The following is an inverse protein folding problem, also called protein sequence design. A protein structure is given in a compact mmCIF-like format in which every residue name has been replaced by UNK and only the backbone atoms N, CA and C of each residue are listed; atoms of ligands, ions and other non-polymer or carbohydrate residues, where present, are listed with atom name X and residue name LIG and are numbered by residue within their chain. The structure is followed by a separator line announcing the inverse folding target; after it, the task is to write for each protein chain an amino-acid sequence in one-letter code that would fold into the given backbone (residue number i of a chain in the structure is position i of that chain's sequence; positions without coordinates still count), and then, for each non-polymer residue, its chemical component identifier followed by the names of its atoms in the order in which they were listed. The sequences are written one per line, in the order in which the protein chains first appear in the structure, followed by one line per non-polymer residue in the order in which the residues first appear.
data_IF_648377730658
#
_entry.id   IF_648377730658
#
_cell.length_a   1.000
_cell.length_b   1.000
_cell.length_c   1.000
_cell.angle_alpha   90.00
_cell.angle_beta   90.00
_cell.angle_gamma   90.00
#
_symmetry.space_group_name_H-M   'P 1'
#
loop_
_entity.id
_entity.type
_entity.pdbx_description
1 polymer ?
#
# COMPACT_ATOMS: atom_id res chain seq x y z
N UNK A 1 46.60 -47.84 13.62
CA UNK A 1 46.69 -47.53 11.94
C UNK A 1 47.57 -46.44 11.46
N UNK A 2 48.40 -45.84 10.54
CA UNK A 2 48.21 -45.08 10.14
C UNK A 2 47.51 -44.39 9.46
N UNK A 3 47.40 -42.91 9.23
CA UNK A 3 46.28 -42.26 8.95
C UNK A 3 46.71 -42.07 7.26
N UNK A 4 45.41 -41.84 6.23
CA UNK A 4 46.44 -42.55 4.63
C UNK A 4 47.06 -41.15 4.29
N UNK A 5 46.42 -40.05 4.80
CA UNK A 5 47.53 -38.86 4.88
C UNK A 5 48.87 -38.78 4.88
N UNK A 6 49.36 -39.85 5.70
CA UNK A 6 50.95 -40.29 5.89
C UNK A 6 51.64 -41.38 5.22
N UNK A 7 50.37 -42.04 4.59
CA UNK A 7 51.23 -43.16 3.90
C UNK A 7 50.90 -43.45 2.33
N UNK A 8 49.86 -42.62 1.92
CA UNK A 8 49.39 -42.56 0.43
C UNK A 8 48.84 -40.60 0.31
N UNK A 9 49.14 -40.19 -0.04
CA UNK A 9 48.85 -38.94 -0.18
C UNK A 9 48.13 -38.74 -1.08
N UNK A 10 48.59 -39.21 -2.70
CA UNK A 10 47.50 -39.55 -3.51
C UNK A 10 45.88 -39.91 -3.22
N UNK A 11 45.93 -40.71 -2.85
CA UNK A 11 44.89 -41.99 -2.52
C UNK A 11 44.06 -40.74 -1.68
N UNK A 12 44.34 -40.46 -0.40
CA UNK A 12 43.90 -39.46 0.48
C UNK A 12 43.24 -38.25 -0.03
N UNK A 13 44.21 -37.59 -1.62
CA UNK A 13 43.61 -36.13 -1.77
C UNK A 13 42.29 -36.60 -2.76
N UNK A 14 42.66 -37.99 -3.25
CA UNK A 14 41.20 -38.87 -4.12
C UNK A 14 39.75 -38.58 -3.57
N UNK A 15 40.40 -39.30 -2.30
CA UNK A 15 39.05 -39.59 -1.53
C UNK A 15 38.44 -38.17 -0.96
N UNK A 16 38.93 -37.22 -0.60
CA UNK A 16 38.60 -35.69 -0.41
C UNK A 16 38.09 -35.61 -1.11
N UNK A 17 38.43 -35.40 -2.78
CA UNK A 17 38.18 -34.56 -3.61
C UNK A 17 36.63 -34.96 -3.69
N UNK A 18 36.39 -36.58 -4.15
CA UNK A 18 35.00 -37.48 -4.07
C UNK A 18 34.82 -37.51 -3.14
N UNK A 19 34.90 -36.69 -1.85
CA UNK A 19 33.51 -36.84 -0.56
C UNK A 19 33.16 -34.97 -1.15
N UNK A 20 34.00 -34.15 -1.48
CA UNK A 20 33.76 -32.79 -1.27
C UNK A 20 32.50 -32.73 -2.26
N UNK A 21 33.20 -33.42 -4.20
CA UNK A 21 31.95 -33.26 -4.93
C UNK A 21 30.47 -34.48 -4.61
N UNK A 22 30.55 -35.26 -3.84
CA UNK A 22 29.95 -35.75 -3.73
C UNK A 22 28.92 -35.04 -2.50
N UNK A 23 29.21 -33.89 -1.71
CA UNK A 23 28.67 -32.90 -0.75
C UNK A 23 28.14 -32.49 -1.82
N UNK A 24 28.83 -31.44 -2.50
CA UNK A 24 28.49 -30.26 -3.87
C UNK A 24 27.21 -31.02 -4.62
N UNK A 25 27.51 -32.48 -4.87
CA UNK A 25 25.79 -32.63 -5.46
C UNK A 25 24.76 -33.33 -4.93
N UNK A 26 25.27 -33.04 -3.76
CA UNK A 26 23.86 -33.88 -2.23
C UNK A 26 23.17 -31.75 -2.04
N UNK A 27 24.09 -31.32 -2.13
CA UNK A 27 23.61 -29.59 -1.85
C UNK A 27 23.09 -29.43 -2.97
N UNK A 28 23.06 -29.52 -3.98
CA UNK A 28 22.75 -29.20 -5.42
C UNK A 28 21.18 -29.91 -5.59
N UNK A 29 21.32 -31.28 -5.08
CA UNK A 29 19.82 -31.63 -5.12
C UNK A 29 19.01 -31.14 -4.01
N UNK A 30 19.54 -31.01 -2.84
CA UNK A 30 18.75 -30.32 -1.38
C UNK A 30 18.49 -29.14 -2.51
N UNK A 31 18.69 -28.34 -2.66
CA UNK A 31 18.44 -27.57 -3.05
C UNK A 31 17.52 -27.32 -4.38
N UNK A 32 17.83 -28.09 -5.92
CA UNK A 32 16.38 -28.25 -6.39
C UNK A 32 15.34 -28.84 -5.65
N UNK A 33 15.08 -30.33 -4.97
CA UNK A 33 14.36 -30.43 -4.14
C UNK A 33 13.55 -29.37 -3.43
N UNK A 34 14.46 -28.71 -2.83
CA UNK A 34 13.71 -27.37 -1.79
C UNK A 34 13.01 -26.40 -2.78
N UNK A 35 13.36 -25.67 -4.37
CA UNK A 35 13.03 -25.09 -5.12
C UNK A 35 11.90 -25.78 -5.92
N UNK A 36 11.63 -27.21 -6.33
CA UNK A 36 10.37 -27.62 -6.31
C UNK A 36 9.48 -27.61 -5.60
N UNK A 37 9.78 -28.10 -4.30
CA UNK A 37 8.62 -28.32 -3.27
C UNK A 37 8.27 -26.49 -3.01
N UNK A 38 9.04 -25.57 -3.19
CA UNK A 38 8.89 -23.97 -2.65
C UNK A 38 7.56 -23.89 -4.17
N UNK A 39 7.79 -24.13 -5.42
CA UNK A 39 7.17 -23.74 -6.25
C UNK A 39 6.50 -24.57 -6.28
N UNK A 40 5.65 -25.51 -5.65
CA UNK A 40 4.42 -26.62 -5.69
C UNK A 40 3.65 -25.76 -4.68
N UNK A 41 4.02 -25.31 -3.54
CA UNK A 41 3.52 -24.43 -2.26
C UNK A 41 2.92 -23.09 -2.66
N UNK A 42 3.50 -22.68 -3.77
CA UNK A 42 3.09 -21.37 -4.51
C UNK A 42 2.07 -21.32 -5.04
N UNK A 43 2.08 -22.78 -5.89
CA UNK A 43 1.33 -22.76 -7.08
C UNK A 43 -0.15 -23.18 -6.38
N UNK A 44 0.11 -23.93 -5.45
CA UNK A 44 -1.27 -24.47 -4.76
C UNK A 44 -1.53 -23.08 -4.29
N UNK A 45 -1.01 -22.28 -3.33
CA UNK A 45 -1.99 -20.81 -2.58
C UNK A 45 -2.26 -19.72 -3.76
N UNK A 46 -1.43 -19.63 -4.81
CA UNK A 46 -1.75 -18.53 -6.28
C UNK A 46 -3.07 -19.27 -6.76
N UNK A 47 -3.22 -20.38 -7.17
CA UNK A 47 -4.29 -21.19 -7.77
C UNK A 47 -3.74 -20.73 -9.50
N UNK A 48 -4.56 -21.34 -10.32
CA UNK A 48 -4.62 -20.87 -11.26
C UNK A 48 -4.63 -19.69 -12.32
N UNK A 49 -5.31 -18.72 -11.41
CA UNK A 49 -5.78 -17.00 -12.08
C UNK A 49 -4.45 -16.52 -10.96
N UNK A 50 -4.86 -15.50 -10.76
CA UNK A 50 -4.48 -14.40 -9.41
C UNK A 50 -5.57 -13.79 -8.93
N UNK A 51 -5.30 -14.28 -7.35
CA UNK A 51 -6.29 -14.06 -7.03
C UNK A 51 -6.64 -12.14 -6.46
N UNK A 52 -5.58 -12.34 -6.61
CA UNK A 52 -5.55 -10.43 -6.17
C UNK A 52 -6.00 -9.78 -7.87
N UNK A 53 -5.69 -9.94 -9.01
CA UNK A 53 -6.50 -9.21 -10.22
C UNK A 53 -7.74 -10.20 -9.98
N UNK A 54 -8.69 -11.41 -9.65
CA UNK A 54 -10.05 -11.80 -9.69
C UNK A 54 -11.15 -10.25 -8.17
N UNK A 55 -10.00 -9.96 -7.21
CA UNK A 55 -10.87 -9.42 -6.27
C UNK A 55 -10.72 -7.86 -6.88
N UNK A 56 -10.10 -7.58 -7.47
CA UNK A 56 -10.19 -6.34 -8.45
C UNK A 56 -11.13 -5.98 -9.33
N UNK A 57 -11.31 -7.39 -10.04
CA UNK A 57 -12.50 -7.65 -11.27
C UNK A 57 -13.78 -7.63 -10.61
N UNK A 58 -14.15 -7.86 -9.59
CA UNK A 58 -15.12 -8.06 -8.54
C UNK A 58 -15.74 -9.63 -9.12
N UNK A 59 -14.83 -10.48 -9.00
CA UNK A 59 -14.69 -11.74 -9.81
C UNK A 59 -15.55 -11.79 -11.10
N UNK A 60 -15.57 -11.29 -11.66
CA UNK A 60 -15.91 -10.86 -13.37
C UNK A 60 -14.80 -10.71 -14.20
N UNK A 61 -15.40 -11.55 -15.55
CA UNK A 61 -14.66 -11.25 -16.31
C UNK A 61 -14.76 -10.32 -17.40
N UNK A 62 -14.04 -9.97 -18.41
CA UNK A 62 -14.56 -9.32 -19.67
C UNK A 62 -15.47 -10.07 -20.59
N UNK A 63 -16.23 -9.78 -21.34
CA UNK A 63 -17.35 -10.49 -22.34
C UNK A 63 -16.13 -10.41 -23.39
N UNK A 64 -15.32 -9.61 -23.47
CA UNK A 64 -14.75 -9.73 -25.00
C UNK A 64 -13.10 -8.87 -24.96
N UNK A 65 -12.52 -9.43 -25.50
CA UNK A 65 -11.04 -8.56 -25.75
C UNK A 65 -10.93 -8.56 -27.27
N UNK A 66 -11.17 -7.34 -27.91
CA UNK A 66 -10.73 -7.61 -29.40
C UNK A 66 -9.26 -7.56 -29.61
N UNK A 67 -9.71 -8.40 -31.12
CA UNK A 67 -8.39 -8.60 -31.11
C UNK A 67 -7.21 -9.37 -30.57
N UNK A 68 -7.39 -9.90 -29.43
CA UNK A 68 -6.45 -10.37 -28.12
C UNK A 68 -5.29 -9.43 -27.74
N UNK A 69 -6.10 -7.92 -27.91
CA UNK A 69 -5.06 -7.05 -26.93
C UNK A 69 -6.07 -6.30 -25.83
N UNK A 70 -5.26 -5.91 -24.69
CA UNK A 70 -5.55 -5.67 -23.78
C UNK A 70 -5.52 -4.12 -23.99
N UNK A 71 -5.54 -3.31 -23.63
CA UNK A 71 -5.61 -1.60 -23.69
C UNK A 71 -5.85 -1.27 -22.08
N UNK A 72 -5.15 -0.29 -21.46
CA UNK A 72 -5.50 0.60 -20.34
C UNK A 72 -5.15 1.99 -20.49
N UNK A 73 -6.39 2.83 -20.32
CA UNK A 73 -6.25 4.01 -20.35
C UNK A 73 -5.88 4.88 -19.47
N UNK A 74 -5.00 5.56 -18.86
CA UNK A 74 -5.04 6.17 -17.63
C UNK A 74 -6.16 7.33 -18.13
N UNK A 75 -7.31 7.73 -16.67
CA UNK A 75 -7.99 9.26 -16.69
C UNK A 75 -6.99 10.36 -16.69
N UNK A 76 -7.36 11.66 -17.23
CA UNK A 76 -6.66 12.90 -16.50
C UNK A 76 -6.13 13.30 -15.52
N UNK A 77 -7.07 12.52 -14.67
CA UNK A 77 -6.67 12.52 -12.93
C UNK A 77 -6.74 10.75 -12.65
N UNK A 78 -5.55 10.80 -12.42
CA UNK A 78 -5.35 9.20 -12.19
C UNK A 78 -4.68 9.17 -10.68
N UNK A 79 -5.69 9.35 -9.83
CA UNK A 79 -5.07 9.75 -8.58
C UNK A 79 -6.09 8.88 -7.34
N UNK A 80 -5.95 8.27 -6.27
CA UNK A 80 -6.47 7.85 -5.34
C UNK A 80 -6.76 9.05 -4.63
N UNK A 81 -6.05 10.19 -4.40
CA UNK A 81 -6.51 10.92 -3.70
C UNK A 81 -7.75 11.91 -3.90
N UNK A 82 -7.39 12.37 -5.25
CA UNK A 82 -8.08 13.32 -5.78
C UNK A 82 -9.40 12.95 -7.06
N UNK A 83 -9.50 11.76 -7.20
CA UNK A 83 -9.86 11.03 -8.01
C UNK A 83 -10.13 9.41 -7.87
N UNK A 84 -10.49 9.22 -7.10
CA UNK A 84 -10.93 7.81 -6.65
C UNK A 84 -11.66 6.96 -7.11
N UNK A 85 -12.79 7.16 -7.34
CA UNK A 85 -13.94 7.11 -8.34
C UNK A 85 -13.85 6.74 -9.49
N UNK A 86 -12.68 7.33 -10.34
CA UNK A 86 -12.95 7.61 -11.92
C UNK A 86 -11.42 6.47 -12.15
N UNK A 87 -9.84 6.44 -11.22
CA UNK A 87 -9.41 5.66 -10.93
C UNK A 87 -9.56 4.26 -11.13
N UNK A 88 -10.43 3.83 -10.02
CA UNK A 88 -10.92 2.45 -9.85
C UNK A 88 -11.76 2.33 -11.09
N UNK A 89 -12.61 2.87 -11.61
CA UNK A 89 -13.72 2.94 -12.70
C UNK A 89 -12.33 2.44 -14.38
N UNK A 90 -11.62 2.87 -14.08
CA UNK A 90 -9.68 2.64 -15.06
C UNK A 90 -9.69 1.04 -15.08
N UNK A 91 -9.06 0.97 -13.37
CA UNK A 91 -8.33 -0.37 -13.09
C UNK A 91 -9.02 -1.46 -12.96
N UNK A 92 -10.33 -1.53 -12.73
CA UNK A 92 -11.55 -2.64 -12.52
C UNK A 92 -11.66 -3.00 -13.88
N UNK A 93 -11.88 -2.29 -15.08
CA UNK A 93 -12.04 -2.73 -16.44
C UNK A 93 -10.92 -3.94 -16.75
N UNK A 94 -9.42 -2.58 -16.70
CA UNK A 94 -8.35 -3.33 -16.80
C UNK A 94 -8.60 -5.20 -16.06
N UNK A 95 -8.38 -5.16 -15.09
CA UNK A 95 -8.22 -6.13 -14.27
C UNK A 95 -9.53 -7.30 -14.86
N UNK A 96 -10.35 -7.08 -15.38
CA UNK A 96 -11.56 -8.03 -15.88
C UNK A 96 -10.92 -8.72 -17.34
N UNK A 97 -10.54 -7.60 -18.15
CA UNK A 97 -9.41 -7.99 -18.98
C UNK A 97 -8.64 -9.18 -18.97
N UNK A 98 -7.26 -8.63 -18.01
CA UNK A 98 -6.52 -9.68 -17.35
C UNK A 98 -6.85 -11.13 -17.31
N UNK A 99 -8.21 -11.27 -16.81
CA UNK A 99 -8.75 -12.86 -16.31
C UNK A 99 -8.61 -13.23 -17.21
N UNK A 100 -8.68 -12.94 -18.61
CA UNK A 100 -8.76 -13.41 -19.91
C UNK A 100 -7.44 -14.20 -20.43
N UNK A 101 -8.02 -15.45 -21.14
CA UNK A 101 -6.81 -16.01 -21.59
C UNK A 101 -6.22 -16.01 -22.48
N UNK A 102 -6.93 -15.41 -23.81
CA UNK A 102 -7.29 -15.06 -25.03
C UNK A 102 -6.11 -13.79 -25.91
N UNK A 103 -5.34 -13.38 -24.84
CA UNK A 103 -4.09 -11.87 -25.38
C UNK A 103 -2.78 -12.18 -25.34
N UNK A 104 -2.38 -11.51 -26.21
CA UNK A 104 -0.80 -11.77 -26.30
C UNK A 104 -0.19 -10.30 -25.88
N UNK A 105 -0.76 -9.33 -26.34
CA UNK A 105 -0.65 -7.74 -26.53
C UNK A 105 -1.37 -7.21 -24.85
N UNK A 106 -0.29 -6.07 -24.39
CA UNK A 106 -0.57 -5.66 -23.72
C UNK A 106 -0.03 -3.88 -23.93
N UNK A 107 -1.39 -2.74 -23.86
CA UNK A 107 -0.76 -1.45 -24.05
C UNK A 107 -1.18 -0.73 -22.62
N UNK A 108 -0.30 -0.05 -22.14
CA UNK A 108 -0.74 1.35 -20.99
C UNK A 108 -0.41 2.01 -21.58
N UNK A 109 -1.83 2.96 -21.84
CA UNK A 109 -1.36 4.61 -22.48
C UNK A 109 -1.35 5.28 -21.29
N UNK A 110 -0.65 5.71 -20.55
CA UNK A 110 -0.05 7.26 -19.89
C UNK A 110 -0.56 8.73 -20.35
N UNK A 111 -0.40 9.05 -21.33
CA UNK A 111 -0.35 9.95 -22.54
C UNK A 111 -1.58 11.34 -21.75
N UNK A 112 -2.60 10.84 -21.13
CA UNK A 112 -3.71 11.74 -21.05
C UNK A 112 -3.57 12.34 -19.49
N UNK A 113 -2.65 11.83 -18.43
CA UNK A 113 -2.72 11.60 -17.26
C UNK A 113 -1.63 13.06 -16.85
N UNK A 114 -2.98 13.99 -16.32
CA UNK A 114 -2.43 15.37 -15.88
C UNK A 114 -2.03 15.64 -14.42
N UNK A 115 -2.64 14.20 -13.51
CA UNK A 115 -2.37 14.17 -12.28
C UNK A 115 -2.30 12.51 -12.06
N UNK A 116 -1.20 12.23 -10.99
CA UNK A 116 -0.96 10.71 -11.32
C UNK A 116 -0.43 10.80 -9.68
N UNK A 117 -0.72 10.18 -8.76
CA UNK A 117 -0.49 9.30 -7.57
C UNK A 117 0.06 8.22 -7.32
N UNK A 118 1.05 7.96 -6.06
CA UNK A 118 1.80 7.09 -6.06
C UNK A 118 0.28 5.69 -5.76
N UNK A 119 -0.64 6.11 -5.42
CA UNK A 119 -1.74 5.17 -4.73
C UNK A 119 -2.27 4.35 -6.24
N UNK A 120 -2.70 5.37 -6.97
CA UNK A 120 -3.57 4.79 -8.48
C UNK A 120 -2.10 3.91 -8.96
N UNK A 121 -0.85 4.09 -9.11
CA UNK A 121 0.28 3.57 -9.23
C UNK A 121 0.61 2.13 -8.70
N UNK A 122 0.06 1.99 -7.27
CA UNK A 122 0.46 0.80 -6.44
C UNK A 122 -0.47 -0.27 -7.02
N UNK A 123 -1.76 0.09 -7.30
CA UNK A 123 -3.18 -0.77 -7.53
C UNK A 123 -2.32 -1.18 -8.91
N UNK A 124 -2.30 -0.32 -10.23
CA UNK A 124 -1.72 -1.10 -11.41
C UNK A 124 -0.70 -1.50 -11.43
N UNK A 125 0.70 -1.32 -10.65
CA UNK A 125 1.86 -2.15 -10.47
C UNK A 125 1.45 -3.62 -9.66
N UNK A 126 0.69 -3.30 -8.94
CA UNK A 126 0.03 -5.12 -8.24
C UNK A 126 -0.60 -5.99 -9.71
N UNK A 127 -0.91 -4.91 -10.54
CA UNK A 127 -1.98 -6.12 -11.59
C UNK A 127 -1.02 -6.39 -12.55
N UNK A 128 -0.25 -5.79 -12.78
CA UNK A 128 0.99 -6.07 -13.76
C UNK A 128 1.69 -7.29 -13.12
N UNK A 129 2.53 -6.72 -12.04
CA UNK A 129 3.26 -7.75 -11.40
C UNK A 129 2.71 -9.47 -11.06
N UNK A 130 1.24 -9.29 -10.46
CA UNK A 130 0.56 -10.54 -10.53
C UNK A 130 0.02 -11.46 -11.78
N UNK A 131 0.24 -10.43 -13.01
CA UNK A 131 -0.56 -11.11 -14.35
C UNK A 131 0.94 -11.59 -14.71
N UNK A 132 2.67 -10.58 -14.46
CA UNK A 132 4.05 -11.44 -14.93
C UNK A 132 4.23 -12.74 -14.03
N UNK A 133 3.64 -12.53 -12.93
CA UNK A 133 3.84 -13.94 -12.24
C UNK A 133 3.18 -15.24 -13.13
N UNK A 134 2.01 -14.86 -13.56
CA UNK A 134 0.89 -15.82 -13.59
C UNK A 134 1.36 -16.35 -15.58
N UNK A 135 1.86 -14.96 -15.88
CA UNK A 135 2.10 -15.25 -17.45
C UNK A 135 4.06 -16.57 -17.26
N UNK A 136 4.76 -15.95 -16.36
CA UNK A 136 5.59 -17.08 -15.88
C UNK A 136 5.73 -18.78 -15.35
N UNK A 137 4.91 -18.66 -14.90
CA UNK A 137 4.34 -19.74 -14.24
C UNK A 137 3.36 -20.92 -15.58
N UNK A 138 2.80 -19.87 -16.42
CA UNK A 138 2.06 -20.63 -17.63
C UNK A 138 2.38 -20.70 -19.18
N UNK A 139 4.00 -19.95 -18.93
CA UNK A 139 5.01 -20.13 -19.74
C UNK A 139 4.91 -19.14 -21.24
N UNK A 140 3.06 -18.33 -20.65
CA UNK A 140 2.80 -17.58 -21.42
C UNK A 140 3.76 -16.17 -21.93
N UNK A 141 4.13 -16.07 -23.21
CA UNK A 141 5.14 -14.99 -23.58
C UNK A 141 3.45 -13.44 -23.90
N UNK A 142 4.19 -12.64 -22.46
CA UNK A 142 3.18 -11.07 -23.50
C UNK A 142 4.28 -10.47 -23.36
N UNK A 143 3.55 -9.35 -24.61
CA UNK A 143 3.80 -8.86 -25.47
C UNK A 143 3.58 -6.55 -24.94
N UNK A 144 4.49 -5.95 -24.37
CA UNK A 144 3.80 -5.06 -23.15
C UNK A 144 4.06 -3.90 -24.24
N UNK A 145 3.46 -3.00 -24.61
CA UNK A 145 3.96 -1.32 -25.48
C UNK A 145 3.24 -0.07 -24.62
N UNK A 146 3.18 1.06 -24.39
CA UNK A 146 2.72 1.89 -23.55
C UNK A 146 3.58 3.51 -23.81
N UNK A 147 2.81 4.35 -23.04
CA UNK A 147 3.07 5.70 -23.76
C UNK A 147 3.10 6.47 -22.18
N UNK A 148 4.11 7.08 -22.61
CA UNK A 148 4.51 7.93 -20.51
C UNK A 148 3.78 8.97 -20.57
N UNK A 149 3.25 9.59 -19.73
CA UNK A 149 2.40 11.52 -19.44
C UNK A 149 3.17 12.33 -20.09
N UNK A 150 2.61 12.99 -20.33
CA UNK A 150 3.22 14.70 -21.28
C UNK A 150 4.23 15.30 -20.30
N UNK A 151 3.94 15.36 -18.99
CA UNK A 151 4.80 16.29 -17.79
C UNK A 151 5.84 15.28 -17.88
N UNK A 152 7.22 15.86 -17.64
CA UNK A 152 8.30 15.67 -17.13
C UNK A 152 8.86 14.71 -15.96
N UNK A 153 8.10 15.50 -14.57
CA UNK A 153 7.94 14.95 -13.07
C UNK A 153 7.04 13.67 -13.13
N UNK A 154 5.74 13.47 -13.90
CA UNK A 154 4.89 12.56 -13.96
C UNK A 154 5.72 11.08 -15.07
N UNK A 155 6.40 11.50 -15.69
CA UNK A 155 7.42 10.25 -16.81
C UNK A 155 8.66 10.11 -16.12
N UNK A 156 9.37 10.78 -14.81
CA UNK A 156 10.23 10.59 -14.39
C UNK A 156 9.36 9.54 -13.08
N UNK A 157 8.78 10.01 -12.55
CA UNK A 157 7.72 9.06 -11.78
C UNK A 157 7.64 7.56 -11.73
N UNK A 158 7.09 7.24 -12.92
CA UNK A 158 6.56 6.39 -13.67
C UNK A 158 7.87 5.17 -14.20
N UNK A 159 8.95 6.09 -14.71
CA UNK A 159 10.19 5.60 -14.92
C UNK A 159 10.77 4.77 -13.81
N UNK A 160 10.39 5.33 -12.71
CA UNK A 160 11.33 5.06 -11.22
C UNK A 160 10.59 4.28 -10.06
N UNK A 161 9.15 4.11 -10.16
CA UNK A 161 8.45 3.37 -9.70
C UNK A 161 7.67 2.15 -10.29
N UNK A 162 6.58 2.97 -11.26
CA UNK A 162 5.66 2.29 -12.10
C UNK A 162 6.30 1.52 -12.81
N UNK A 163 4.95 0.90 -13.56
CA UNK A 163 4.94 -0.43 -14.37
C UNK A 163 6.43 -0.62 -15.30
N UNK A 164 7.27 0.17 -15.12
CA UNK A 164 8.63 0.43 -15.84
C UNK A 164 9.28 -0.65 -14.81
N UNK A 165 9.37 -0.55 -13.53
CA UNK A 165 10.46 -1.20 -12.63
C UNK A 165 9.54 -2.50 -12.29
N UNK A 166 8.61 -2.45 -12.43
CA UNK A 166 7.75 -4.20 -12.58
C UNK A 166 8.18 -5.23 -13.65
N UNK A 167 8.13 -4.53 -14.67
CA UNK A 167 8.28 -5.02 -15.82
C UNK A 167 9.92 -5.55 -16.31
N UNK A 168 10.82 -4.55 -15.21
CA UNK A 168 12.01 -4.94 -15.44
C UNK A 168 13.03 -4.12 -16.62
N UNK A 169 12.17 -3.11 -17.14
CA UNK A 169 12.56 -2.24 -18.49
C UNK A 169 14.17 -1.54 -18.61
N UNK A 170 15.11 -2.06 -17.40
CA UNK A 170 15.94 -1.13 -17.26
C UNK A 170 16.52 -0.36 -18.08
N UNK A 171 16.34 -0.44 -19.75
CA UNK A 171 16.94 1.03 -20.00
C UNK A 171 15.92 2.14 -20.08
N UNK A 172 14.93 1.33 -19.92
CA UNK A 172 13.60 3.04 -19.62
C UNK A 172 13.88 3.66 -18.22
N UNK A 173 15.33 2.87 -17.15
CA UNK A 173 14.74 3.67 -16.20
C UNK A 173 15.57 5.13 -15.96
N UNK A 174 15.20 5.91 -14.86
CA UNK A 174 15.67 7.02 -14.70
C UNK A 174 17.29 7.03 -14.91
N UNK A 175 17.61 8.40 -15.44
CA UNK A 175 19.06 8.65 -15.64
C UNK A 175 19.82 8.74 -14.37
N UNK A 176 20.94 8.66 -14.52
CA UNK A 176 21.74 8.76 -13.00
C UNK A 176 21.51 10.41 -12.44
N UNK A 177 21.16 11.04 -13.01
CA UNK A 177 21.50 12.47 -12.67
C UNK A 177 19.75 12.36 -12.23
N UNK A 178 19.04 12.24 -12.95
CA UNK A 178 17.45 12.17 -12.19
C UNK A 178 17.47 11.38 -11.32
N UNK A 179 18.01 9.86 -11.09
CA UNK A 179 17.83 9.44 -10.10
C UNK A 179 18.47 10.07 -8.79
N UNK A 180 19.41 10.79 -8.72
CA UNK A 180 19.93 11.87 -7.48
C UNK A 180 19.23 12.38 -7.10
N UNK A 181 17.99 12.58 -7.64
CA UNK A 181 17.50 13.49 -6.79
C UNK A 181 15.35 13.09 -6.81
N UNK A 182 15.89 11.30 -6.52
CA UNK A 182 15.19 10.64 -6.29
C UNK A 182 14.95 9.56 -5.08
N UNK A 183 14.24 9.48 -4.06
CA UNK A 183 14.32 8.30 -3.46
C UNK A 183 13.20 7.49 -3.40
N UNK A 184 13.65 6.33 -3.48
CA UNK A 184 12.24 5.44 -3.88
C UNK A 184 11.93 4.29 -2.82
N UNK A 185 10.93 3.64 -2.40
CA UNK A 185 11.11 2.49 -1.88
C UNK A 185 9.95 1.72 -1.99
N UNK A 186 10.09 0.57 -2.61
CA UNK A 186 9.07 -0.60 -2.88
C UNK A 186 9.04 -1.85 -1.76
N UNK A 187 8.07 -2.20 -1.20
CA UNK A 187 7.82 -3.41 -0.14
C UNK A 187 6.52 -4.24 -0.46
N UNK A 188 6.40 -5.62 -0.35
CA UNK A 188 5.38 -6.10 -0.85
C UNK A 188 5.23 -7.45 -0.09
N UNK A 189 4.39 -7.74 0.91
CA UNK A 189 4.10 -8.93 1.03
C UNK A 189 3.44 -9.83 0.62
N UNK A 190 3.79 -10.36 -0.36
CA UNK A 190 2.75 -11.37 -1.12
C UNK A 190 1.96 -12.83 -0.24
N UNK A 191 0.99 -12.91 -0.53
CA UNK A 191 -0.13 -14.08 0.49
C UNK A 191 0.23 -15.17 0.01
N UNK A 192 1.18 -15.55 -1.09
CA UNK A 192 1.41 -17.12 -1.80
C UNK A 192 2.55 -17.39 -1.44
N UNK A 193 3.56 -16.13 -1.30
CA UNK A 193 5.06 -16.31 -0.94
C UNK A 193 4.89 -16.08 0.99
N UNK A 194 3.95 -15.55 1.27
CA UNK A 194 4.28 -15.82 3.29
C UNK A 194 3.62 -17.25 3.18
N UNK A 195 3.20 -17.88 2.43
CA UNK A 195 2.84 -19.31 2.53
C UNK A 195 3.98 -20.24 2.37
N UNK A 196 4.81 -19.63 2.22
CA UNK A 196 6.14 -21.02 2.08
C UNK A 196 7.09 -20.11 3.52
N UNK A 197 6.68 -19.12 3.64
CA UNK A 197 7.72 -18.33 5.05
C UNK A 197 7.19 -17.32 6.12
N UNK A 198 6.19 -18.78 6.61
CA UNK A 198 5.50 -18.17 7.53
C UNK A 198 6.17 -17.74 9.18
N UNK A 199 7.14 -18.40 9.13
CA UNK A 199 7.95 -18.36 10.17
C UNK A 199 8.90 -17.23 10.22
N UNK A 200 8.93 -15.99 9.26
CA UNK A 200 9.64 -14.57 8.99
C UNK A 200 8.97 -13.81 9.88
N UNK A 201 8.86 -13.38 11.32
CA UNK A 201 8.27 -13.55 12.36
C UNK A 201 9.04 -11.73 12.33
N UNK A 202 9.91 -11.48 11.66
CA UNK A 202 10.62 -10.36 12.15
C UNK A 202 10.57 -9.61 10.56
N UNK A 203 10.02 -10.23 9.16
CA UNK A 203 9.47 -9.14 8.44
C UNK A 203 9.31 -8.01 8.42
N UNK A 204 7.92 -7.92 8.99
CA UNK A 204 7.44 -6.35 10.04
C UNK A 204 8.27 -5.44 10.21
N UNK A 205 8.92 -6.12 11.34
CA UNK A 205 9.84 -5.32 11.91
C UNK A 205 11.00 -4.58 10.91
N UNK A 206 11.43 -5.44 10.00
CA UNK A 206 12.48 -5.07 9.06
C UNK A 206 12.09 -4.10 8.33
N UNK A 207 10.93 -4.07 7.65
CA UNK A 207 10.06 -3.43 6.71
C UNK A 207 9.83 -2.12 7.41
N UNK A 208 9.29 -2.56 8.73
CA UNK A 208 9.02 -0.94 9.29
C UNK A 208 10.05 -0.34 9.53
N UNK A 209 11.12 -0.86 9.78
CA UNK A 209 12.68 -0.27 10.00
C UNK A 209 13.38 0.40 8.99
N UNK A 210 13.07 -0.15 7.81
CA UNK A 210 13.50 0.16 6.44
C UNK A 210 12.99 1.60 5.83
N UNK A 211 11.64 1.08 6.06
CA UNK A 211 10.80 2.56 5.28
C UNK A 211 10.72 3.48 6.55
N UNK A 212 11.07 4.03 7.82
CA UNK A 212 11.48 4.61 8.21
C UNK A 212 13.00 5.09 8.14
N UNK A 213 14.06 4.70 7.85
CA UNK A 213 15.07 4.80 7.20
C UNK A 213 14.95 5.40 5.64
N UNK A 214 13.86 4.95 5.24
CA UNK A 214 13.81 5.65 3.82
C UNK A 214 12.72 6.93 3.86
N UNK A 215 12.22 7.53 4.70
CA UNK A 215 11.69 8.93 4.91
C UNK A 215 12.75 9.61 6.02
N UNK A 216 13.65 9.12 6.42
CA UNK A 216 14.60 9.66 6.97
C UNK A 216 15.55 10.25 5.77
N UNK A 217 15.94 9.34 4.75
CA UNK A 217 16.74 9.76 3.19
C UNK A 217 15.57 10.79 2.42
N UNK A 218 14.43 10.77 2.52
CA UNK A 218 14.12 11.45 2.03
C UNK A 218 14.25 13.13 3.05
N UNK A 219 14.13 13.10 4.26
CA UNK A 219 14.14 14.46 4.57
C UNK A 219 15.36 15.18 4.80
N UNK A 220 16.59 14.11 4.54
CA UNK A 220 17.76 14.16 4.54
C UNK A 220 17.81 14.81 2.96
N UNK A 221 17.20 14.40 2.05
CA UNK A 221 17.38 15.53 0.83
C UNK A 221 17.13 16.74 0.62
N UNK A 222 16.68 17.05 2.24
CA UNK A 222 15.97 18.55 2.24
C UNK A 222 16.46 18.86 3.67
N UNK A 223 17.46 18.74 3.59
CA UNK A 223 18.58 19.07 4.99
C UNK A 223 17.51 19.01 6.87
N UNK A 224 17.01 18.03 6.63
CA UNK A 224 15.93 17.54 7.79
C UNK A 224 16.26 16.50 8.16
N UNK A 225 15.94 16.13 10.09
CA UNK A 225 16.46 14.41 9.90
C UNK A 225 15.55 13.86 10.99
N UNK A 226 14.92 13.08 11.05
CA UNK A 226 14.01 12.25 11.95
C UNK A 226 14.89 12.52 13.47
N UNK A 227 14.99 12.93 14.51
CA UNK A 227 15.29 12.48 15.85
C UNK A 227 14.78 11.34 15.98
N UNK A 228 15.42 10.80 17.26
CA UNK A 228 15.26 9.09 17.55
C UNK A 228 13.35 8.48 18.08
N UNK A 229 13.15 9.53 19.08
CA UNK A 229 11.69 9.69 19.28
C UNK A 229 10.54 9.76 17.81
N UNK A 230 11.02 10.48 16.81
CA UNK A 230 10.36 10.51 15.60
C UNK A 230 10.46 9.47 14.91
N UNK A 231 11.70 8.76 15.03
CA UNK A 231 11.72 7.61 13.81
C UNK A 231 11.39 6.72 14.84
N UNK A 232 11.25 6.54 16.23
CA UNK A 232 10.57 4.96 16.78
C UNK A 232 9.29 5.51 16.25
N UNK A 233 8.62 6.38 17.04
CA UNK A 233 7.29 6.88 16.35
C UNK A 233 6.87 6.35 15.11
N UNK A 234 7.67 6.83 14.56
CA UNK A 234 7.03 5.95 12.69
C UNK A 234 7.18 4.84 12.70
N UNK A 235 8.05 4.20 13.36
CA UNK A 235 8.10 2.70 13.29
C UNK A 235 7.03 2.16 13.94
N UNK A 236 6.05 2.73 15.25
CA UNK A 236 5.09 2.05 15.98
C UNK A 236 3.89 2.53 14.59
N UNK A 237 3.80 3.70 14.52
CA UNK A 237 2.13 4.26 13.36
C UNK A 237 2.68 2.88 12.09
N UNK A 238 3.47 2.98 11.49
CA UNK A 238 3.82 1.68 10.30
C UNK A 238 3.51 0.39 11.12
N UNK A 239 4.18 -0.38 11.68
CA UNK A 239 3.93 -1.14 12.43
C UNK A 239 2.37 -1.36 12.29
N UNK A 240 1.80 -0.81 13.05
CA UNK A 240 -0.30 -0.67 13.35
C UNK A 240 -0.63 -0.78 12.40
N UNK A 241 -0.13 -0.44 11.70
CA UNK A 241 -0.84 -0.08 10.02
C UNK A 241 -0.89 -1.50 9.04
N UNK A 242 0.39 -1.92 9.63
CA UNK A 242 0.55 -3.64 8.86
C UNK A 242 -0.04 -4.33 9.84
N UNK A 243 0.13 -4.23 11.15
CA UNK A 243 -0.67 -5.01 11.89
C UNK A 243 -2.14 -5.29 11.56
N UNK A 244 -2.90 -4.16 11.70
CA UNK A 244 -3.95 -4.04 10.52
C UNK A 244 -4.62 -4.82 9.33
N UNK A 245 -3.55 -4.30 8.46
CA UNK A 245 -3.65 -5.57 7.63
C UNK A 245 -3.29 -7.07 7.73
N UNK A 246 -2.71 -6.93 8.70
CA UNK A 246 -2.33 -8.83 8.58
C UNK A 246 -3.13 -9.39 9.31
N UNK A 247 -3.56 -8.30 10.85
CA UNK A 247 -4.83 -9.28 11.18
C UNK A 247 -6.03 -9.28 10.70
N UNK A 248 -6.96 -8.04 10.55
CA UNK A 248 -8.04 -8.05 9.42
C UNK A 248 -8.48 -8.32 8.43
N UNK A 249 -7.65 -7.76 7.36
CA UNK A 249 -8.05 -8.43 5.50
C UNK A 249 -8.43 -9.88 5.66
N UNK A 250 -7.99 -10.72 6.58
CA UNK A 250 -8.19 -12.45 6.23
C UNK A 250 -7.31 -12.76 5.00
N UNK A 251 -6.18 -11.99 4.40
CA UNK A 251 -5.02 -12.39 3.73
C UNK A 251 -3.97 -11.64 3.90
N UNK A 252 -2.51 -12.13 3.90
CA UNK A 252 -1.15 -11.51 3.67
C UNK A 252 -1.42 -11.41 3.13
N UNK A 253 -1.85 -10.34 1.97
CA UNK A 253 -1.22 -9.06 1.02
C UNK A 253 -1.15 -8.17 1.30
N UNK A 254 0.13 -7.18 1.45
CA UNK A 254 0.27 -6.02 2.27
C UNK A 254 1.10 -5.33 1.17
N UNK A 255 1.29 -4.03 0.86
CA UNK A 255 2.45 -3.31 -0.02
C UNK A 255 2.58 -1.93 1.15
N UNK A 256 3.81 -1.49 0.94
CA UNK A 256 3.88 -0.14 1.09
C UNK A 256 5.20 0.30 0.33
N UNK A 257 4.83 1.82 0.14
CA UNK A 257 5.44 2.18 -1.18
C UNK A 257 6.22 3.73 -0.56
N UNK A 258 6.90 4.22 -1.03
CA UNK A 258 7.47 5.57 -1.19
C UNK A 258 8.46 6.06 -2.33
N UNK A 259 7.67 7.51 -2.51
CA UNK A 259 8.34 8.23 -3.46
C UNK A 259 8.62 9.24 -3.23
N UNK A 260 9.86 9.99 -3.62
CA UNK A 260 10.05 11.26 -3.25
C UNK A 260 10.73 11.97 -4.81
N UNK A 261 10.21 13.02 -4.93
CA UNK A 261 10.87 13.38 -6.27
C UNK A 261 11.51 15.17 -5.90
N UNK A 262 12.62 15.32 -5.21
CA UNK A 262 13.28 16.73 -5.12
C UNK A 262 14.01 17.68 -6.71
N UNK A 263 13.77 16.95 -7.94
CA UNK A 263 13.78 17.57 -9.20
C UNK A 263 12.65 18.81 -9.32
N UNK A 264 11.54 18.41 -8.66
CA UNK A 264 10.65 19.25 -9.05
C UNK A 264 10.67 20.86 -8.01
N UNK A 265 9.93 22.01 -8.59
CA UNK A 265 10.06 22.81 -7.72
C UNK A 265 9.63 22.75 -6.60
N UNK A 266 8.86 22.35 -5.98
CA UNK A 266 8.63 22.09 -4.73
C UNK A 266 8.71 20.31 -4.42
N UNK A 267 9.81 20.11 -3.95
CA UNK A 267 9.76 18.48 -3.28
C UNK A 267 8.37 17.96 -2.81
N UNK A 268 8.58 16.43 -3.44
CA UNK A 268 7.04 16.06 -2.99
C UNK A 268 7.19 14.75 -2.66
N UNK A 269 6.73 14.23 -1.22
CA UNK A 269 6.55 13.18 -0.65
C UNK A 269 5.47 12.35 -1.23
N UNK A 270 5.27 11.19 -1.17
CA UNK A 270 4.15 10.28 -1.27
C UNK A 270 4.33 9.15 -0.71
N UNK A 271 3.42 8.61 0.29
CA UNK A 271 3.31 7.20 0.48
C UNK A 271 2.35 6.33 0.68
N UNK A 272 2.45 5.14 0.21
CA UNK A 272 0.91 4.40 -0.32
C UNK A 272 0.95 3.32 0.98
N UNK A 273 0.18 2.82 1.68
CA UNK A 273 0.36 1.50 2.48
C UNK A 273 -0.81 1.43 2.20
N UNK A 274 -1.39 -0.47 1.79
CA UNK A 274 -2.30 -1.03 1.58
C UNK A 274 -2.42 -2.92 1.84
N UNK A 275 -3.48 -2.96 1.75
CA UNK A 275 -3.51 -4.35 1.53
C UNK A 275 -4.95 -5.13 1.10
N UNK A 276 -4.58 -6.16 0.49
CA UNK A 276 -5.88 -6.93 0.20
C UNK A 276 -7.03 -7.95 0.92
N UNK A 277 -8.00 -7.98 0.99
CA UNK A 277 -8.65 -8.77 1.69
C UNK A 277 -10.29 -8.29 1.87
N UNK A 278 -10.66 -8.34 2.95
CA UNK A 278 -11.41 -8.27 3.96
C UNK A 278 -11.29 -5.98 4.02
N UNK A 279 -12.76 -5.29 3.32
CA UNK A 279 -12.55 -4.03 3.80
C UNK A 279 -12.90 -3.45 5.68
N UNK A 280 -12.73 -2.30 5.85
CA UNK A 280 -12.94 -2.71 7.37
C UNK A 280 -14.66 -2.64 7.80
N UNK A 281 -15.08 -2.38 6.65
CA UNK A 281 -16.71 -2.69 7.04
C UNK A 281 -16.90 -4.35 7.10
N UNK A 282 -16.44 -4.77 6.02
CA UNK A 282 -16.87 -6.01 6.31
C UNK A 282 -15.84 -7.12 7.40
N UNK A 283 -15.01 -6.34 8.16
CA UNK A 283 -14.58 -6.72 9.16
C UNK A 283 -15.42 -6.82 10.35
N UNK A 284 -16.33 -5.14 10.66
CA UNK A 284 -17.06 -5.22 11.52
C UNK A 284 -18.35 -6.22 11.05
N UNK A 285 -18.89 -5.89 9.89
CA UNK A 285 -20.29 -6.73 9.41
C UNK A 285 -20.12 -8.43 9.91
N UNK A 286 -18.48 -9.34 9.91
CA UNK A 286 -18.31 -10.34 10.26
C UNK A 286 -18.66 -10.99 11.39
N UNK A 287 -18.53 -9.43 12.26
CA UNK A 287 -18.56 -9.92 14.35
C UNK A 287 -20.09 -11.18 14.39
N UNK A 288 -19.69 -11.73 15.56
CA UNK A 288 -20.94 -12.43 15.73
C UNK A 288 -21.71 -11.60 16.31
N UNK A 289 -23.29 -11.97 16.70
CA UNK A 289 -23.94 -11.53 17.22
C UNK A 289 -23.76 -11.04 18.63
N UNK A 290 -24.50 -9.96 19.49
CA UNK A 290 -23.80 -9.76 21.09
C UNK A 290 -22.59 -9.82 21.16
N UNK A 291 -21.56 -9.34 20.14
CA UNK A 291 -20.12 -9.09 20.40
C UNK A 291 -19.90 -7.77 20.33
N UNK A 292 -19.22 -7.34 21.59
CA UNK A 292 -18.87 -6.17 22.22
C UNK A 292 -18.98 -4.86 21.51
N UNK A 293 -17.76 -5.09 20.36
CA UNK A 293 -17.55 -3.93 19.49
C UNK A 293 -18.83 -3.84 18.06
N UNK A 294 -20.05 -4.82 18.09
CA UNK A 294 -20.33 -5.12 17.05
C UNK A 294 -21.77 -4.19 17.79
N UNK A 295 -22.05 -4.05 19.26
CA UNK A 295 -23.27 -4.16 19.47
C UNK A 295 -22.91 -2.09 20.09
N UNK A 296 -21.53 -1.84 20.13
CA UNK A 296 -21.50 -0.11 20.20
C UNK A 296 -21.76 0.29 19.02
N UNK A 297 -21.29 -0.54 17.98
CA UNK A 297 -21.48 0.15 16.78
C UNK A 297 -22.52 -0.13 15.89
N UNK A 298 -23.57 -0.93 16.15
CA UNK A 298 -24.90 -0.79 16.30
C UNK A 298 -25.71 0.07 16.32
N UNK A 299 -25.58 0.84 17.74
CA UNK A 299 -26.00 1.86 18.15
C UNK A 299 -26.05 2.92 17.23
N UNK A 300 -24.28 3.15 16.74
CA UNK A 300 -24.23 4.40 16.16
C UNK A 300 -24.88 4.13 14.62
N UNK A 301 -24.81 2.80 14.04
CA UNK A 301 -25.39 2.91 13.09
C UNK A 301 -27.20 3.31 12.87
N UNK A 302 -27.81 2.77 13.67
CA UNK A 302 -28.89 2.80 14.36
C UNK A 302 -29.42 4.14 14.15
N UNK A 303 -29.04 5.11 15.38
CA UNK A 303 -28.97 6.47 15.71
C UNK A 303 -28.69 7.38 14.12
N UNK A 304 -28.00 6.92 13.47
CA UNK A 304 -28.16 7.56 12.08
C UNK A 304 -29.47 7.37 10.50
N UNK A 305 -29.73 6.28 11.21
CA UNK A 305 -30.75 5.44 10.33
C UNK A 305 -31.96 5.95 10.87
N UNK A 306 -32.06 6.51 12.01
CA UNK A 306 -33.41 6.86 13.05
C UNK A 306 -33.90 8.26 12.29
N UNK A 307 -32.35 9.04 12.73
CA UNK A 307 -32.03 10.18 12.44
C UNK A 307 -32.71 10.82 10.73
N UNK A 308 -33.34 9.38 9.71
CA UNK A 308 -33.30 10.09 8.23
C UNK A 308 -31.94 10.17 7.92
N UNK A 309 -30.56 10.08 8.13
CA UNK A 309 -29.23 10.51 7.73
C UNK A 309 -28.91 9.54 6.41
N UNK A 310 -29.62 8.09 6.48
CA UNK A 310 -29.58 7.23 5.37
C UNK A 310 -30.04 7.79 3.95
N UNK A 311 -29.64 8.85 3.70
CA UNK A 311 -30.67 9.67 2.10
C UNK A 311 -29.56 9.06 0.95
N UNK A 312 -29.64 9.01 -0.40
CA UNK A 312 -28.70 8.82 -1.25
C UNK A 312 -27.42 9.03 -1.31
N UNK A 313 -26.25 8.52 -0.83
CA UNK A 313 -25.09 9.05 -0.66
C UNK A 313 -24.86 8.67 0.58
N UNK A 314 -25.15 7.96 1.13
CA UNK A 314 -24.55 7.61 2.68
C UNK A 314 -24.86 6.00 3.10
N UNK A 315 -24.41 5.01 3.06
CA UNK A 315 -24.58 3.58 3.42
C UNK A 315 -23.55 2.93 4.90
N UNK A 316 -24.10 2.32 5.34
CA UNK A 316 -23.84 1.42 6.68
C UNK A 316 -22.08 1.42 6.48
N UNK A 317 -21.46 0.76 5.45
CA UNK A 317 -20.34 0.79 5.26
C UNK A 317 -19.32 1.94 5.17
N UNK A 318 -19.89 3.07 4.94
CA UNK A 318 -19.37 4.01 4.88
C UNK A 318 -19.55 4.62 6.66
N UNK A 319 -20.06 4.08 7.42
CA UNK A 319 -20.37 4.89 8.79
C UNK A 319 -19.29 3.31 9.45
N UNK A 320 -19.30 2.41 9.22
CA UNK A 320 -18.42 1.25 9.85
C UNK A 320 -17.25 1.97 9.44
N UNK A 321 -16.31 2.16 8.70
CA UNK A 321 -15.12 2.73 8.20
C UNK A 321 -15.19 4.34 8.87
N UNK A 322 -16.05 5.06 9.09
CA UNK A 322 -15.76 6.58 9.94
C UNK A 322 -15.47 5.83 11.52
N UNK A 323 -16.01 5.11 11.74
CA UNK A 323 -16.45 4.42 13.32
C UNK A 323 -14.66 3.83 13.67
N UNK A 324 -14.27 2.90 12.60
CA UNK A 324 -12.89 2.63 13.34
C UNK A 324 -11.74 3.32 13.19
N UNK A 325 -11.91 4.58 13.00
CA UNK A 325 -10.89 5.54 12.89
C UNK A 325 -10.75 5.98 14.27
N UNK A 326 -11.99 6.03 15.24
CA UNK A 326 -12.03 6.47 16.46
C UNK A 326 -11.16 5.66 17.45
N UNK A 327 -10.86 6.92 18.36
CA UNK A 327 -10.29 5.88 19.56
C UNK A 327 -10.92 4.76 20.19
N UNK A 328 -10.28 3.72 20.39
CA UNK A 328 -11.09 2.97 21.33
C UNK A 328 -11.85 1.77 20.56
N UNK A 329 -12.54 1.96 19.03
CA UNK A 329 -12.80 0.94 18.38
C UNK A 329 -12.16 -0.15 17.46
N UNK A 330 -12.31 -1.34 18.23
CA UNK A 330 -11.61 -2.41 16.89
C UNK A 330 -12.50 -3.55 16.89
N UNK A 331 -12.22 -4.42 16.39
CA UNK A 331 -13.23 -5.50 15.80
C UNK A 331 -12.70 -7.04 17.37
N UNK A 332 -11.50 -6.55 17.77
CA UNK A 332 -10.60 -7.23 18.95
C UNK A 332 -10.95 -6.66 20.17
N UNK A 333 -12.04 -5.86 20.75
CA UNK A 333 -12.32 -5.66 21.67
C UNK A 333 -13.71 -6.40 21.93
N UNK A 334 -13.65 -6.97 22.91
CA UNK A 334 -14.48 -7.93 24.12
C UNK A 334 -15.46 -7.44 25.14
N UNK A 335 -14.60 -6.11 25.88
CA UNK A 335 -15.41 -5.30 27.02
C UNK A 335 -15.01 -3.73 26.65
N UNK A 336 -15.51 -2.97 28.33
CA UNK A 336 -15.43 -2.00 28.19
C UNK A 336 -14.10 -1.98 29.04
N UNK A 337 -13.03 -2.41 29.20
CA UNK A 337 -11.65 -2.49 29.35
C UNK A 337 -11.48 -2.40 28.91
N UNK A 338 -11.35 -2.78 27.48
CA UNK A 338 -10.42 -3.01 26.46
C UNK A 338 -9.72 -1.76 25.31
N UNK A 339 -8.56 -1.35 25.00
CA UNK A 339 -8.52 0.09 24.84
C UNK A 339 -7.74 -0.14 23.26
N UNK A 340 -7.80 -1.50 22.80
CA UNK A 340 -7.46 -1.21 21.28
C UNK A 340 -8.20 -0.68 20.43
N UNK A 341 -7.67 -0.21 19.20
CA UNK A 341 -8.03 0.84 17.96
C UNK A 341 -7.72 2.04 17.96
N UNK A 342 -5.89 2.25 18.74
CA UNK A 342 -5.49 3.48 18.52
C UNK A 342 -4.36 3.38 17.30
N UNK A 343 -3.96 2.54 16.70
CA UNK A 343 -3.26 2.95 15.78
C UNK A 343 -3.98 3.84 14.54
N UNK A 344 -5.17 3.40 14.20
CA UNK A 344 -5.55 4.92 13.24
C UNK A 344 -5.76 5.63 13.89
N UNK A 345 -5.97 6.00 15.05
CA UNK A 345 -5.81 7.72 15.81
C UNK A 345 -4.42 7.94 15.69
N UNK A 346 -3.06 7.14 15.83
CA UNK A 346 -1.63 7.90 15.88
C UNK A 346 -1.75 8.15 14.38
N UNK A 347 -1.90 7.30 13.82
CA UNK A 347 -1.51 7.91 12.15
C UNK A 347 -2.32 8.90 11.52
N UNK A 348 -3.95 9.24 11.84
CA UNK A 348 -4.47 10.46 11.69
C UNK A 348 -3.82 11.43 12.13
N UNK A 349 -3.20 11.62 13.86
CA UNK A 349 -2.38 12.43 14.75
C UNK A 349 -0.77 12.45 13.61
N UNK A 350 -0.44 11.57 13.25
CA UNK A 350 0.72 12.30 12.19
C UNK A 350 0.67 12.98 11.52
N UNK A 351 -0.34 12.40 10.52
CA UNK A 351 -0.70 13.07 9.34
C UNK A 351 -1.15 14.81 9.81
N UNK A 352 -1.74 14.71 10.95
CA UNK A 352 -2.25 16.36 11.05
C UNK A 352 -0.75 16.89 11.55
N UNK A 353 -0.01 16.55 12.12
CA UNK A 353 1.12 16.99 12.70
C UNK A 353 1.94 17.44 11.64
N UNK A 354 2.56 16.56 10.37
CA UNK A 354 2.89 16.41 9.04
C UNK A 354 2.58 17.90 8.03
N UNK A 355 0.74 18.11 8.29
CA UNK A 355 -0.07 18.99 7.88
C UNK A 355 0.17 20.51 8.54
N UNK A 356 0.37 19.98 9.87
CA UNK A 356 0.79 21.75 10.35
C UNK A 356 2.00 21.76 10.37
N UNK A 357 2.76 21.10 9.53
CA UNK A 357 3.84 21.67 9.44
C UNK A 357 4.53 22.28 8.10
N UNK A 358 3.74 21.46 7.01
CA UNK A 358 3.49 22.02 5.79
C UNK A 358 3.20 23.43 5.79
N UNK A 359 2.19 23.45 6.45
CA UNK A 359 1.37 25.09 6.69
C UNK A 359 2.33 26.22 6.86
N UNK A 360 3.04 25.80 7.54
CA UNK A 360 4.24 26.89 8.87
C UNK A 360 5.36 27.60 7.06
N UNK A 361 5.13 26.67 5.58
CA UNK A 361 6.06 26.80 4.64
C UNK A 361 5.54 26.96 3.45
N UNK A 362 4.26 26.45 3.83
CA UNK A 362 3.39 26.35 2.29
C UNK A 362 1.57 26.84 2.73
N UNK A 363 1.56 27.98 2.41
CA UNK A 363 0.42 28.95 3.36
C UNK A 363 -0.77 27.70 2.34
N UNK A 364 -0.50 27.25 1.35
CA UNK A 364 -1.27 26.81 0.78
C UNK A 364 -1.47 25.06 0.76
N UNK A 365 -0.82 24.77 1.75
CA UNK A 365 -0.35 23.31 1.99
C UNK A 365 -1.24 22.75 1.04
N UNK A 366 -1.28 21.91 0.13
CA UNK A 366 -1.37 20.71 -0.32
C UNK A 366 -1.58 19.55 0.42
N UNK A 367 -1.24 19.43 1.79
CA UNK A 367 -0.83 18.11 1.89
C UNK A 367 -1.95 17.06 2.51
N UNK A 368 -1.96 15.83 1.78
CA UNK A 368 -3.72 15.19 1.61
C UNK A 368 -2.97 13.64 2.10
N UNK A 369 -3.99 13.19 3.09
CA UNK A 369 -4.27 11.53 2.98
C UNK A 369 -5.80 11.37 2.49
N UNK A 370 -5.84 10.33 2.34
CA UNK A 370 -7.07 9.67 1.73
C UNK A 370 -7.03 7.73 2.15
N UNK A 371 -8.34 7.54 2.64
CA UNK A 371 -8.32 6.91 2.63
C UNK A 371 -9.37 5.45 2.06
N UNK A 372 -9.02 4.37 1.13
CA UNK A 372 -9.94 3.68 0.65
C UNK A 372 -10.55 2.14 0.82
N UNK A 373 -11.36 1.90 1.60
CA UNK A 373 -12.07 0.93 1.99
C UNK A 373 -13.54 0.25 1.38
N UNK A 374 -12.92 -0.67 0.41
CA UNK A 374 -14.35 -1.20 -0.24
C UNK A 374 -14.81 0.20 -1.23
N UNK A 375 -15.99 0.74 -0.92
CA UNK A 375 -16.54 1.69 -1.87
C UNK A 375 -16.56 2.74 -0.69
N UNK A 376 -16.04 2.96 0.51
CA UNK A 376 -15.97 4.24 1.12
C UNK A 376 -14.71 5.34 0.82
N UNK A 377 -14.79 6.04 0.57
CA UNK A 377 -13.66 7.03 0.56
C UNK A 377 -13.64 8.10 1.70
N UNK A 378 -12.09 8.38 2.33
CA UNK A 378 -12.32 9.12 3.55
C UNK A 378 -11.24 10.27 3.01
N UNK A 379 -11.71 11.59 2.88
CA UNK A 379 -10.51 12.34 2.92
C UNK A 379 -9.80 13.48 4.32
N UNK A 380 -8.83 13.40 4.01
CA UNK A 380 -7.32 14.60 4.95
C UNK A 380 -7.13 15.56 4.37
N UNK A 381 -7.43 17.06 4.05
CA UNK A 381 -7.10 17.84 4.29
C UNK A 381 -6.67 19.19 5.27
N UNK A 382 -6.80 18.38 6.74
CA UNK A 382 -6.33 19.81 7.84
C UNK A 382 -7.76 20.15 7.95
N UNK A 383 -8.41 20.36 6.86
CA UNK A 383 -10.44 20.77 7.35
C UNK A 383 -11.03 20.19 8.98
N UNK A 384 -10.70 19.32 8.89
CA UNK A 384 -11.25 18.74 10.07
C UNK A 384 -10.31 17.88 10.76
N UNK A 385 -10.08 18.21 12.37
CA UNK A 385 -9.44 17.47 13.57
C UNK A 385 -9.83 16.26 14.51
N UNK A 386 -8.64 15.72 14.22
CA UNK A 386 -9.09 14.64 15.68
C UNK A 386 -8.77 15.46 17.20
N UNK A 387 -9.74 15.21 17.49
CA UNK A 387 -9.61 15.89 19.24
C UNK A 387 -10.43 15.14 19.99
N UNK A 388 -9.76 14.89 21.62
CA UNK A 388 -10.43 14.16 22.36
C UNK A 388 -11.83 14.58 22.88
N UNK A 389 -13.13 13.60 23.25
CA UNK A 389 -14.46 13.98 23.50
C UNK A 389 -14.40 13.88 24.70
N UNK A 390 -15.79 14.33 25.23
CA UNK A 390 -15.82 14.81 27.32
C UNK A 390 -15.43 13.33 27.90
N UNK A 391 -15.52 12.23 27.20
CA UNK A 391 -14.61 10.75 28.06
C UNK A 391 -13.01 10.77 27.56
N UNK A 392 -12.28 12.29 27.09
CA UNK A 392 -10.98 12.10 26.62
C UNK A 392 -10.84 10.93 25.51
N UNK A 393 -11.73 10.37 24.63
CA UNK A 393 -11.48 10.13 23.60
C UNK A 393 -11.21 10.37 22.05
N UNK A 394 -10.06 10.22 21.41
CA UNK A 394 -9.79 10.94 20.20
C UNK A 394 -10.82 10.74 19.47
N UNK A 395 -11.43 11.33 18.75
CA UNK A 395 -12.48 11.48 17.60
C UNK A 395 -12.45 12.43 16.54
N UNK A 396 -13.21 12.21 15.32
CA UNK A 396 -13.14 12.79 14.51
C UNK A 396 -14.51 12.56 13.60
N UNK A 397 -15.29 13.44 13.30
CA UNK A 397 -16.68 13.35 12.75
C UNK A 397 -16.64 14.03 11.64
N UNK A 398 -15.75 14.75 11.06
CA UNK A 398 -15.97 15.35 9.47
C UNK A 398 -17.06 16.37 9.30
N UNK A 399 -17.52 17.06 10.44
CA UNK A 399 -18.93 18.27 10.50
C UNK A 399 -17.93 19.22 11.55
N UNK A 400 -18.30 20.72 11.41
CA UNK A 400 -18.11 21.54 12.31
C UNK A 400 -18.35 21.20 13.63
N UNK A 401 -19.38 20.37 14.65
CA UNK A 401 -19.46 20.44 15.85
C UNK A 401 -17.98 19.10 16.55
N UNK A 402 -17.56 18.53 15.58
CA UNK A 402 -16.90 17.54 16.03
C UNK A 402 -17.88 16.46 16.65
N UNK A 403 -19.26 16.14 15.64
CA UNK A 403 -20.27 15.01 16.61
C UNK A 403 -20.03 14.02 15.88
N UNK A 404 -19.88 13.09 15.99
CA UNK A 404 -20.46 11.76 15.55
C UNK A 404 -21.89 11.16 15.08
N UNK A 405 -23.06 12.09 16.17
CA UNK A 405 -23.93 12.05 16.36
C UNK A 405 -24.70 13.04 14.79
N UNK A 406 -23.68 13.59 14.72
CA UNK A 406 -23.78 14.82 13.32
C UNK A 406 -23.46 13.95 12.01
N UNK A 407 -24.29 14.16 10.89
CA UNK A 407 -24.12 13.87 9.86
C UNK A 407 -22.21 14.35 9.42
N UNK A 408 -21.59 13.79 8.76
CA UNK A 408 -20.05 14.00 8.09
C UNK A 408 -20.23 14.71 6.73
N UNK A 409 -19.45 15.59 6.70
CA UNK A 409 -19.03 16.33 5.48
C UNK A 409 -19.23 15.36 4.29
N UNK A 410 -20.09 14.99 3.13
CA UNK A 410 -19.89 14.43 2.02
C UNK A 410 -18.63 14.61 1.14
N UNK A 411 -17.78 16.11 1.21
CA UNK A 411 -16.87 16.01 0.67
C UNK A 411 -15.76 15.07 1.30
N UNK A 412 -15.74 14.61 2.00
CA UNK A 412 -14.49 14.65 3.04
C UNK A 412 -15.30 12.69 3.35
N UNK A 413 -16.02 12.39 3.73
CA UNK A 413 -16.50 10.83 3.98
C UNK A 413 -17.81 10.56 2.89
N UNK A 414 -17.61 9.56 1.75
CA UNK A 414 -18.47 9.41 1.24
C UNK A 414 -18.66 8.18 -0.06
N UNK A 415 -19.56 7.42 -0.32
CA UNK A 415 -19.30 6.17 -0.56
C UNK A 415 -18.78 6.84 -2.48
N UNK A 416 -17.82 5.62 -2.90
CA UNK A 416 -17.71 5.51 -4.34
C UNK A 416 -18.53 4.39 -5.07
N UNK A 417 -19.22 5.44 -6.58
CA UNK A 417 -20.44 4.60 -6.94
C UNK A 417 -19.46 4.10 -7.86
N UNK A 418 -20.09 2.49 -7.66
CA UNK A 418 -20.24 1.56 -9.29
C UNK A 418 -18.73 0.92 -9.26
N UNK A 419 -18.02 1.33 -8.40
CA UNK A 419 -16.54 0.71 -7.63
C UNK A 419 -16.46 0.36 -6.22
N UNK A 420 -15.50 -0.26 -6.66
CA UNK A 420 -15.17 -1.32 -4.96
C UNK A 420 -13.66 -1.79 -4.96
N UNK A 421 -12.85 -1.18 -3.77
CA UNK A 421 -11.63 -1.49 -3.80
C UNK A 421 -11.56 -2.89 -2.33
N UNK A 422 -10.91 -3.80 -3.09
CA UNK A 422 -11.04 -5.18 -1.91
C UNK A 422 -10.01 -5.18 -1.35
N UNK A 423 -10.14 -4.59 -0.21
CA UNK A 423 -9.17 -4.40 1.11
C UNK A 423 -9.33 -2.62 1.37
N UNK A 424 -7.95 -2.11 2.10
CA UNK A 424 -7.92 -0.68 2.28
C UNK A 424 -6.63 -0.42 2.08
N UNK A 425 -7.15 0.79 1.07
CA UNK A 425 -5.18 1.62 0.41
C UNK A 425 -5.45 3.35 1.73
N UNK A 426 -4.28 3.39 2.10
CA UNK A 426 -3.90 4.63 2.70
C UNK A 426 -2.99 5.40 1.70
N UNK A 427 -3.35 6.41 1.07
CA UNK A 427 -2.56 7.35 0.59
C UNK A 427 -2.07 8.72 1.21
N UNK A 428 -0.64 8.77 1.38
CA UNK A 428 -0.20 10.46 1.67
C UNK A 428 0.03 11.19 1.05
N UNK A 429 -0.05 12.17 0.82
CA UNK A 429 0.56 13.66 -0.06
C UNK A 429 1.15 14.95 0.62
N UNK A 430 2.54 15.17 0.93
CA UNK A 430 2.77 16.31 1.28
C UNK A 430 4.06 16.86 0.32
N UNK A 431 3.96 18.46 0.28
CA UNK A 431 5.68 18.77 0.16
C UNK A 431 6.14 19.00 1.05
N UNK A 432 7.43 18.79 0.59
CA UNK A 432 9.18 18.97 1.81
C UNK A 432 10.04 20.37 1.22
N UNK A 433 9.77 21.19 1.84
CA UNK A 433 10.52 22.58 1.62
C UNK A 433 11.86 22.09 2.10
N UNK A 434 12.54 22.91 0.74
CA UNK A 434 13.92 23.10 0.89
C UNK A 434 14.67 23.79 1.52
N UNK A 435 13.53 25.08 1.71
CA UNK A 435 14.23 26.09 2.73
C UNK A 435 14.85 25.69 3.70
N UNK A 436 16.55 25.87 3.77
CA UNK A 436 17.37 26.29 4.92
C UNK A 436 16.80 26.76 5.57
N UNK A 437 16.64 26.68 7.06
CA UNK A 437 16.20 27.81 7.90
C UNK A 437 17.07 28.72 8.01
N UNK A 438 17.32 29.63 7.21
CA UNK A 438 18.39 30.45 7.54
C UNK A 438 18.04 31.55 9.01
N UNK A 439 18.75 30.61 9.55
CA UNK A 439 19.20 31.02 11.11
C UNK A 439 19.72 32.96 11.21
N UNK A 440 18.85 33.62 11.09
CA UNK A 440 18.53 34.93 11.02
C UNK A 440 19.47 35.37 12.43
N UNK A 441 20.81 35.49 12.18
CA UNK A 441 21.37 36.58 12.79
C UNK A 441 20.64 37.50 13.76
N UNK A 442 21.42 37.71 14.87
CA UNK A 442 20.97 39.12 15.12
C UNK A 442 20.28 39.71 16.10
N UNK A 443 20.59 39.68 17.53
CA UNK A 443 20.25 41.25 18.52
C UNK A 443 21.27 40.10 19.82
N UNK A 444 22.60 41.18 19.98
CA UNK A 444 22.73 42.55 19.75
C UNK A 444 22.96 43.34 21.24
N UNK A 445 24.33 43.39 21.55
CA UNK A 445 24.89 43.98 22.80
C UNK A 445 24.93 42.59 24.00
#
# INVERSE_FOLDING_TARGET
MKHLAKIDVPLYLRNKNQAKLGRRANRIWRDKRRKESHHEIIGKHFGTRSRIIEMVAGNTVAKEILKGKVTFQAPAVFSLIENPEGTLHALIPLARQLLVRRFRRIAINLSEAKSYDLGANAILDVLVDELRVQARRTGRRLHWSGSYPSDPGLRRFVRAMGVIKKLEVKHEYPLPEEAAGLEVFDWRCKHYIRAVRPNESDLKSRVTQKFADHINGCLKRVSKTLTPPARHRLCQYIGEVIDNAEEHAGMLDWSIQGYLDTNLAVPLCEIVIFSFGRTIAQTFEALPAGHYTRDQVQNYIDLHQQGGLFTAGWRPDDLYTLIALQGHVSTKNNSTTDTRGNGSVDLIEFFQKVHAECAKEFPDSKARMALVSGSTHVQFDGTYKMEPNQNGVRIIAFNKANDLHQRPDSRFVHELKGVYFPGTILSIKFPLSTAKLSTSEGDGK
#
